data_IF_290271771112
#
_entry.id   IF_290271771112
#
_cell.length_a   1.000
_cell.length_b   1.000
_cell.length_c   1.000
_cell.angle_alpha   90.00
_cell.angle_beta   90.00
_cell.angle_gamma   90.00
#
_symmetry.space_group_name_H-M   'P 1'
#
loop_
_entity.id
_entity.type
_entity.pdbx_description
1 polymer ?
#
# COMPACT_ATOMS: atom_id res chain seq x y z
N UNK A 1 -20.82 12.31 -2.88
CA UNK A 1 -20.46 11.47 -3.54
C UNK A 1 -19.26 11.06 -4.74
N UNK A 2 -18.65 12.55 -5.15
CA UNK A 2 -17.81 12.54 -6.27
C UNK A 2 -15.91 11.85 -5.34
N UNK A 3 -15.93 12.29 -4.25
CA UNK A 3 -14.15 11.74 -3.23
C UNK A 3 -14.52 10.43 -2.98
N UNK A 4 -15.45 10.18 -2.03
CA UNK A 4 -15.42 8.64 -1.79
C UNK A 4 -15.27 7.87 -2.78
N UNK A 5 -15.77 7.43 -3.65
CA UNK A 5 -15.63 7.22 -5.34
C UNK A 5 -14.30 7.71 -5.89
N UNK A 6 -13.35 8.43 -5.72
CA UNK A 6 -11.76 8.63 -5.67
C UNK A 6 -11.53 7.87 -4.45
N UNK A 7 -11.55 7.81 -3.79
CA UNK A 7 -10.76 7.47 -2.67
C UNK A 7 -10.89 6.06 -2.57
N UNK A 8 -11.75 5.43 -2.87
CA UNK A 8 -12.01 3.55 -3.22
C UNK A 8 -11.22 3.15 -4.72
N UNK A 9 -11.56 4.40 -5.40
CA UNK A 9 -10.50 3.89 -7.46
C UNK A 9 -9.01 4.05 -6.45
N UNK A 10 -8.40 4.91 -6.03
CA UNK A 10 -6.99 4.97 -5.58
C UNK A 10 -6.69 4.05 -4.52
N UNK A 11 -7.44 3.35 -3.76
CA UNK A 11 -7.31 2.32 -2.93
C UNK A 11 -7.33 1.11 -3.70
N UNK A 12 -7.96 0.99 -4.84
CA UNK A 12 -8.18 -0.18 -5.55
C UNK A 12 -6.94 -0.26 -6.08
N UNK A 13 -6.59 0.53 -6.93
CA UNK A 13 -5.30 0.76 -7.52
C UNK A 13 -3.63 0.63 -6.86
N UNK A 14 -3.56 1.12 -5.92
CA UNK A 14 -2.77 0.67 -4.77
C UNK A 14 -2.93 -0.66 -4.34
N UNK A 15 -3.76 -1.22 -4.16
CA UNK A 15 -3.91 -2.57 -3.78
C UNK A 15 -3.26 -3.73 -5.18
N UNK A 16 -4.02 -3.02 -6.31
CA UNK A 16 -3.42 -3.97 -7.95
C UNK A 16 -2.15 -3.66 -7.86
N UNK A 17 -1.27 -2.42 -7.68
CA UNK A 17 0.25 -2.65 -7.11
C UNK A 17 1.28 -3.20 -6.45
N UNK A 18 0.50 -3.46 -4.89
CA UNK A 18 1.23 -3.79 -3.88
C UNK A 18 1.08 -5.74 -4.31
N UNK A 19 -0.31 -6.02 -5.00
CA UNK A 19 -0.53 -7.38 -5.35
C UNK A 19 0.71 -7.59 -6.46
N UNK A 20 1.18 -6.92 -6.88
CA UNK A 20 2.42 -6.88 -7.92
C UNK A 20 4.02 -7.63 -7.22
N UNK A 21 3.90 -6.58 -6.10
CA UNK A 21 5.37 -6.82 -5.01
C UNK A 21 4.75 -8.44 -4.16
N UNK A 22 3.56 -8.46 -4.01
CA UNK A 22 3.33 -9.96 -3.30
C UNK A 22 3.24 -11.20 -4.12
N UNK A 23 3.46 -11.10 -5.51
CA UNK A 23 3.78 -12.22 -6.55
C UNK A 23 4.98 -11.71 -7.15
N UNK A 24 5.85 -11.17 -6.68
CA UNK A 24 6.89 -11.05 -7.30
C UNK A 24 8.19 -11.65 -6.47
N UNK A 25 8.83 -13.15 -7.07
CA UNK A 25 9.27 -14.08 -6.54
C UNK A 25 10.55 -13.75 -6.11
N UNK A 26 11.16 -12.15 -6.85
CA UNK A 26 12.54 -12.11 -6.57
C UNK A 26 12.45 -10.95 -5.37
N UNK A 27 11.28 -9.95 -4.97
CA UNK A 27 11.39 -9.82 -3.74
C UNK A 27 11.02 -10.46 -2.49
N UNK A 28 12.31 -10.07 -1.22
CA UNK A 28 12.29 -10.90 -0.57
C UNK A 28 10.79 -10.73 0.49
N UNK A 29 10.92 -12.16 1.28
CA UNK A 29 9.73 -12.41 1.87
C UNK A 29 9.27 -11.41 2.46
N UNK A 30 9.75 -10.73 3.60
CA UNK A 30 9.50 -9.81 4.75
C UNK A 30 8.71 -8.69 3.76
N UNK A 31 9.29 -8.25 2.88
CA UNK A 31 8.64 -7.54 2.27
C UNK A 31 7.42 -7.74 1.39
N UNK A 32 7.30 -8.68 0.95
CA UNK A 32 6.18 -9.19 0.28
C UNK A 32 4.80 -9.40 1.64
N UNK A 33 5.69 -9.80 2.86
CA UNK A 33 4.49 -9.88 3.68
C UNK A 33 3.90 -8.50 4.21
N UNK A 34 4.45 -7.72 4.38
CA UNK A 34 4.43 -6.15 4.63
C UNK A 34 3.60 -5.67 3.46
N UNK A 35 3.67 -5.92 2.24
CA UNK A 35 2.44 -5.64 1.30
C UNK A 35 1.29 -6.35 1.28
N UNK A 36 1.28 -7.63 1.79
CA UNK A 36 0.01 -8.42 1.95
C UNK A 36 -0.85 -7.70 2.92
N UNK A 37 0.31 -7.35 4.62
CA UNK A 37 -0.88 -6.90 5.58
C UNK A 37 -0.90 -5.31 5.14
N UNK A 38 -0.13 -4.48 4.31
CA UNK A 38 -0.70 -3.61 4.18
C UNK A 38 -1.94 -3.51 3.05
N UNK A 39 -2.36 -4.53 2.08
CA UNK A 39 -3.46 -4.69 1.55
C UNK A 39 -4.69 -5.36 2.10
N UNK A 40 -4.34 -6.09 3.21
CA UNK A 40 -5.70 -5.99 4.41
C UNK A 40 -6.21 -5.10 4.86
N UNK A 41 -5.22 -4.17 5.69
CA UNK A 41 -5.57 -2.72 6.01
C UNK A 41 -6.46 -1.72 5.00
N UNK A 42 -5.98 -1.84 3.64
CA UNK A 42 -6.64 -0.92 2.48
C UNK A 42 -7.82 -1.89 2.32
N UNK A 43 -7.86 -3.36 2.77
CA UNK A 43 -9.13 -3.83 2.72
C UNK A 43 -10.69 -3.83 3.54
N UNK A 44 -10.22 -3.00 4.75
CA UNK A 44 -10.94 -3.53 6.38
C UNK A 44 -11.89 -2.68 5.89
N UNK A 45 -13.17 -2.87 5.77
CA UNK A 45 -14.36 -1.79 5.26
C UNK A 45 -14.67 -1.67 6.82
N UNK A 46 -14.15 -2.13 7.57
CA UNK A 46 -15.02 -1.38 9.00
C UNK A 46 -14.38 -0.07 9.60
N UNK A 47 -13.73 0.31 8.87
CA UNK A 47 -12.61 1.82 9.17
C UNK A 47 -12.82 2.94 7.71
N UNK A 48 -12.74 4.15 8.01
CA UNK A 48 -12.56 4.96 7.28
C UNK A 48 -11.41 5.01 6.18
N UNK A 49 -11.92 5.15 5.10
CA UNK A 49 -10.85 5.27 3.85
C UNK A 49 -9.52 5.93 4.16
N UNK A 50 -9.43 7.12 5.09
CA UNK A 50 -8.31 7.84 5.15
C UNK A 50 -7.84 6.76 6.15
N UNK A 51 -8.32 6.25 7.43
CA UNK A 51 -7.80 5.34 8.64
C UNK A 51 -7.19 4.12 8.41
N UNK A 52 -7.57 3.38 6.73
CA UNK A 52 -7.32 2.14 5.72
C UNK A 52 -5.67 2.56 5.70
N UNK A 53 -6.00 3.94 4.66
CA UNK A 53 -4.64 4.55 4.19
C UNK A 53 -3.67 4.86 5.27
N UNK A 54 -3.81 5.40 6.36
CA UNK A 54 -2.53 5.81 7.35
C UNK A 54 -2.32 4.55 7.84
N UNK A 55 -3.07 3.30 8.23
CA UNK A 55 -2.51 2.11 8.53
C UNK A 55 -1.78 1.77 7.36
N UNK A 56 -2.08 1.47 6.12
CA UNK A 56 -1.33 1.53 4.93
C UNK A 56 0.23 1.87 4.92
N UNK A 57 0.39 3.31 4.89
CA UNK A 57 0.91 4.09 4.85
C UNK A 57 2.32 3.70 6.06
N UNK A 58 2.19 3.64 7.09
CA UNK A 58 2.87 3.06 8.74
C UNK A 58 3.75 1.76 8.19
N UNK A 59 2.86 0.97 7.63
CA UNK A 59 3.67 -0.60 7.44
C UNK A 59 4.64 -0.30 6.53
N UNK A 60 4.07 0.76 5.07
CA UNK A 60 4.92 0.69 3.93
C UNK A 60 6.03 1.81 4.14
N UNK A 61 5.94 2.50 5.24
CA UNK A 61 7.18 3.38 5.38
C UNK A 61 8.05 2.46 6.12
N UNK A 62 7.89 1.85 7.60
CA UNK A 62 8.70 0.46 7.90
C UNK A 62 9.24 -0.13 7.18
N UNK A 63 8.82 -0.44 6.23
CA UNK A 63 9.38 -1.67 5.41
C UNK A 63 9.88 -1.08 4.42
N UNK A 64 9.72 0.19 4.17
CA UNK A 64 10.49 1.08 3.10
C UNK A 64 12.09 0.92 3.86
N UNK A 65 12.39 0.75 5.50
CA UNK A 65 13.83 1.16 5.78
C UNK A 65 14.69 -0.06 5.25
N UNK A 66 13.81 -1.25 4.63
CA UNK A 66 14.80 -2.78 4.79
C UNK A 66 16.04 -2.53 4.01
N UNK A 67 17.10 -2.70 4.03
CA UNK A 67 18.67 -2.68 3.67
C UNK A 67 18.78 -4.18 2.13
N UNK A 68 17.81 -4.93 2.36
CA UNK A 68 17.37 -5.71 1.47
C UNK A 68 16.22 -5.96 0.26
N UNK A 69 15.78 -4.13 0.38
CA UNK A 69 14.63 -3.94 -0.73
C UNK A 69 15.24 -3.74 -1.61
N UNK A 70 14.53 -4.43 -2.84
CA UNK A 70 15.03 -3.92 -4.37
C UNK A 70 14.45 -2.50 -4.69
N UNK A 71 15.39 -1.96 -5.16
CA UNK A 71 15.08 -0.80 -6.04
C UNK A 71 13.68 -0.60 -6.69
N UNK A 72 13.74 -1.38 -7.42
CA UNK A 72 12.28 -1.80 -8.12
C UNK A 72 11.20 -1.28 -7.42
N UNK A 73 11.24 -2.40 -6.01
CA UNK A 73 10.08 -2.50 -5.66
C UNK A 73 10.21 -1.17 -4.45
N UNK A 74 11.19 -0.63 -4.11
CA UNK A 74 11.27 0.62 -3.22
C UNK A 74 10.75 1.89 -4.31
N UNK A 75 10.60 2.06 -5.24
CA UNK A 75 10.00 2.69 -5.87
C UNK A 75 8.51 2.44 -6.22
N UNK A 76 7.96 1.38 -6.38
CA UNK A 76 6.75 0.70 -6.31
C UNK A 76 6.40 1.55 -5.26
N UNK A 77 6.49 1.08 -3.83
CA UNK A 77 6.38 1.43 -2.44
C UNK A 77 5.38 2.59 -2.31
N UNK A 78 6.76 3.37 -2.78
CA UNK A 78 6.60 5.21 -2.99
C UNK A 78 6.12 5.93 -3.33
N UNK A 79 5.72 5.31 -4.87
CA UNK A 79 4.78 5.61 -5.70
C UNK A 79 2.92 5.18 -4.85
N UNK A 80 3.41 3.77 -4.64
CA UNK A 80 1.99 4.10 -3.43
C UNK A 80 1.24 4.47 -2.54
N UNK A 81 2.92 4.94 -1.35
CA UNK A 81 2.58 5.73 -0.23
C UNK A 81 1.92 6.97 -0.66
N UNK A 82 2.83 7.34 -1.62
CA UNK A 82 2.15 9.04 -2.38
C UNK A 82 0.51 9.04 -2.85
N UNK A 83 0.21 7.91 -3.46
CA UNK A 83 -1.22 7.66 -3.96
C UNK A 83 -1.87 7.81 -2.55
N UNK A 84 -1.65 7.33 -1.45
CA UNK A 84 -2.23 6.62 0.57
C UNK A 84 -2.30 7.91 0.28
N UNK A 85 -1.32 8.94 0.50
CA UNK A 85 -1.67 10.84 1.26
C UNK A 85 -2.71 11.27 0.59
N UNK A 86 -2.89 11.23 -0.47
CA UNK A 86 -4.42 11.90 -0.78
C UNK A 86 -5.61 11.32 -0.41
N UNK A 87 -5.75 10.33 -0.36
CA UNK A 87 -7.19 9.78 0.56
C UNK A 87 -7.38 10.11 1.97
N UNK A 88 -8.63 11.17 1.89
CA UNK A 88 -9.19 11.85 2.72
C UNK A 88 -10.67 11.53 2.41
N UNK A 89 -10.97 12.01 4.56
CA UNK A 89 -12.54 11.59 4.54
C UNK A 89 -13.33 12.97 4.01
#
# INVERSE_FOLDING_TARGET
>A
MSALYDNEAKIRQAVGMLQKIVNDTSVPRNIRRAATDAIRNLQDQTLSPAVRAANAIGILEEISQDPNMPMHTRIAIWNVVSMLETVKD
#
